data_IF_342247150208
#
_entry.id   IF_342247150208
#
_cell.length_a   1.000
_cell.length_b   1.000
_cell.length_c   1.000
_cell.angle_alpha   90.00
_cell.angle_beta   90.00
_cell.angle_gamma   90.00
#
_symmetry.space_group_name_H-M   'P 1'
#
loop_
_entity.id
_entity.type
_entity.pdbx_description
1 polymer ?
#
# COMPACT_ATOMS: atom_id res chain seq x y z
N UNK A 1 -2.01 0.18 29.45
CA UNK A 1 -2.33 0.83 29.04
C UNK A 1 -1.25 0.45 27.74
N UNK A 2 -1.89 0.27 26.62
CA UNK A 2 -1.34 -0.31 25.16
C UNK A 2 -0.45 0.82 24.58
N UNK A 3 1.31 0.72 23.53
CA UNK A 3 1.20 1.58 23.32
C UNK A 3 0.84 1.76 21.76
N UNK A 4 0.88 3.22 20.96
CA UNK A 4 0.19 2.82 19.87
C UNK A 4 1.23 2.80 19.29
N UNK A 5 1.00 2.19 17.79
CA UNK A 5 1.82 1.96 16.50
C UNK A 5 1.18 2.94 15.32
N UNK A 6 2.23 2.98 14.83
CA UNK A 6 1.79 3.75 12.98
C UNK A 6 2.55 2.86 12.00
N UNK A 7 1.08 2.46 11.80
CA UNK A 7 1.33 0.93 10.43
C UNK A 7 0.82 2.33 9.29
N UNK A 8 1.65 1.18 8.05
CA UNK A 8 1.59 1.99 6.40
C UNK A 8 1.12 0.40 5.86
N UNK A 9 -0.04 0.98 5.34
CA UNK A 9 -0.94 -0.40 4.33
C UNK A 9 -0.70 0.46 3.27
N UNK A 10 -0.27 -0.51 2.16
CA UNK A 10 0.18 -0.07 0.59
C UNK A 10 -0.46 -0.92 -0.14
N UNK A 11 -1.48 -0.34 -0.99
CA UNK A 11 -2.70 -1.26 -1.63
C UNK A 11 -2.37 -0.82 -3.14
N UNK A 12 -2.00 -2.23 -3.85
CA UNK A 12 -1.68 -1.93 -5.26
C UNK A 12 -2.51 -3.48 -5.96
N UNK A 13 -2.65 -2.84 -7.52
CA UNK A 13 -3.10 -3.92 -8.58
C UNK A 13 -2.07 -5.01 -8.03
N UNK A 14 -2.48 -6.23 -8.11
CA UNK A 14 -1.74 -7.25 -8.83
C UNK A 14 -1.44 -7.35 -9.97
N UNK A 15 0.68 -7.78 -9.90
CA UNK A 15 1.33 -7.38 -10.76
C UNK A 15 0.98 -7.64 -12.31
N UNK A 16 -0.22 -8.92 -12.50
CA UNK A 16 -0.84 -9.12 -13.96
C UNK A 16 -2.15 -7.84 -14.19
N UNK A 17 -2.52 -7.07 -13.22
CA UNK A 17 -3.48 -6.35 -14.15
C UNK A 17 -2.68 -4.87 -14.44
N UNK A 18 -3.67 -4.53 -15.44
CA UNK A 18 -2.89 -3.34 -15.99
C UNK A 18 -3.09 -2.55 -14.80
N UNK A 19 -2.23 -0.92 -15.33
CA UNK A 19 -2.41 0.18 -14.25
C UNK A 19 -2.57 1.64 -15.33
N UNK A 20 -3.67 1.58 -15.92
CA UNK A 20 -3.54 2.67 -16.65
C UNK A 20 -3.10 4.24 -16.62
N UNK A 21 -3.23 4.75 -14.60
CA UNK A 21 -2.54 5.49 -14.39
C UNK A 21 -1.35 5.87 -14.48
N UNK A 22 -0.55 4.56 -14.33
CA UNK A 22 0.42 3.99 -14.17
C UNK A 22 1.42 4.65 -15.47
N UNK A 23 0.65 4.01 -16.22
CA UNK A 23 1.03 3.81 -17.68
C UNK A 23 1.18 5.41 -18.27
N UNK A 24 0.46 6.39 -18.29
CA UNK A 24 -0.01 7.66 -18.48
C UNK A 24 1.01 8.42 -17.89
N UNK A 25 1.31 7.79 -16.92
CA UNK A 25 2.36 9.06 -16.02
C UNK A 25 3.47 8.25 -16.71
N UNK A 26 4.15 7.51 -17.18
CA UNK A 26 5.34 6.74 -17.60
C UNK A 26 5.02 7.47 -19.11
N UNK A 27 4.33 7.10 -19.71
CA UNK A 27 4.20 7.79 -21.34
C UNK A 27 4.28 9.42 -21.19
N UNK A 28 3.07 9.80 -20.94
CA UNK A 28 2.89 11.52 -20.90
C UNK A 28 3.29 12.03 -20.17
N UNK A 29 4.11 11.92 -19.01
CA UNK A 29 5.05 12.53 -18.10
C UNK A 29 6.32 12.26 -17.81
N UNK A 30 6.78 11.44 -17.95
CA UNK A 30 8.14 10.54 -17.64
C UNK A 30 9.12 10.33 -19.17
N UNK A 31 8.34 9.78 -19.88
CA UNK A 31 9.44 9.29 -21.19
C UNK A 31 9.22 10.86 -22.48
N UNK A 32 8.01 11.47 -21.99
CA UNK A 32 7.83 13.12 -23.23
C UNK A 32 9.22 13.60 -22.18
N UNK A 33 9.24 13.79 -21.04
CA UNK A 33 10.58 14.42 -20.59
C UNK A 33 12.21 13.84 -21.03
N UNK A 34 11.95 12.82 -21.37
CA UNK A 34 13.24 12.32 -21.81
C UNK A 34 13.97 11.43 -20.75
N UNK A 35 12.95 10.54 -20.06
CA UNK A 35 13.65 10.05 -19.17
C UNK A 35 13.31 8.60 -19.73
N UNK A 36 13.44 7.95 -20.77
CA UNK A 36 12.95 6.74 -21.33
C UNK A 36 13.70 5.55 -21.19
N UNK A 37 14.48 5.77 -19.70
CA UNK A 37 15.23 4.67 -18.62
C UNK A 37 14.09 3.45 -17.98
N UNK A 38 12.86 4.44 -17.28
CA UNK A 38 12.10 4.14 -16.50
C UNK A 38 11.20 3.01 -17.69
N UNK A 39 11.21 1.84 -17.00
CA UNK A 39 10.40 0.68 -17.99
C UNK A 39 9.29 0.31 -16.95
N UNK A 40 8.51 1.15 -15.79
CA UNK A 40 7.37 0.63 -15.41
C UNK A 40 6.98 1.71 -14.38
N UNK A 41 5.97 2.01 -13.91
CA UNK A 41 5.14 2.61 -13.59
C UNK A 41 3.84 2.68 -12.58
N UNK A 42 4.04 1.96 -11.70
CA UNK A 42 2.88 1.63 -10.59
C UNK A 42 2.24 2.09 -9.81
N UNK A 43 1.35 2.94 -9.93
CA UNK A 43 0.10 3.75 -8.88
C UNK A 43 -0.33 3.01 -7.60
N UNK A 44 -0.55 3.23 -6.60
CA UNK A 44 -1.38 2.52 -5.46
C UNK A 44 -1.91 3.72 -4.20
N UNK A 45 -2.25 2.79 -3.34
CA UNK A 45 -3.19 3.69 -2.48
C UNK A 45 -2.47 3.52 -1.07
N UNK A 46 -2.21 4.70 -0.26
CA UNK A 46 -1.38 4.41 1.11
C UNK A 46 -2.42 5.07 1.90
N UNK A 47 -2.46 3.97 2.98
CA UNK A 47 -3.17 4.41 4.68
C UNK A 47 -2.11 4.55 5.51
N UNK A 48 -2.49 5.37 6.34
CA UNK A 48 -1.06 5.43 7.27
C UNK A 48 -2.55 5.24 8.93
N UNK A 49 -2.50 3.98 9.75
CA UNK A 49 -3.14 4.21 10.20
C UNK A 49 -2.60 3.75 11.80
N UNK A 50 -3.00 5.27 12.83
CA UNK A 50 -2.17 4.86 14.38
C UNK A 50 -2.88 3.88 14.95
N UNK A 51 -2.33 2.75 15.55
CA UNK A 51 -3.61 1.46 16.26
C UNK A 51 -2.74 1.45 17.22
N UNK A 52 -3.54 1.15 18.19
CA UNK A 52 -3.29 0.48 19.93
C UNK A 52 -3.56 -0.77 19.57
N UNK A 53 -1.88 -1.70 20.18
CA UNK A 53 -1.73 -3.06 20.58
C UNK A 53 -0.91 -3.05 21.45
N UNK A 54 -0.51 -4.41 21.97
CA UNK A 54 0.34 -4.52 23.30
C UNK A 54 2.01 -4.51 22.51
N UNK A 55 1.95 -5.26 21.39
CA UNK A 55 2.91 -5.55 20.66
C UNK A 55 3.24 -4.94 19.25
N UNK A 56 4.12 -5.27 18.75
CA UNK A 56 4.21 -4.94 17.01
C UNK A 56 3.66 -5.70 16.15
N UNK A 57 4.03 -7.22 16.72
CA UNK A 57 3.19 -8.14 15.84
C UNK A 57 1.62 -8.32 16.07
N UNK A 58 1.09 -8.13 17.15
CA UNK A 58 -0.14 -8.04 17.58
C UNK A 58 -0.65 -6.79 16.60
N UNK A 59 -0.29 -5.32 16.64
CA UNK A 59 -0.31 -4.38 15.57
C UNK A 59 -0.72 -4.68 13.87
N UNK A 60 0.54 -5.50 13.69
CA UNK A 60 0.67 -6.57 12.26
C UNK A 60 -0.64 -7.01 12.30
N UNK A 61 -1.20 -7.78 12.50
CA UNK A 61 -2.37 -8.90 12.64
C UNK A 61 -3.64 -8.53 12.50
N UNK A 62 -4.19 -7.42 13.83
CA UNK A 62 -5.04 -6.75 13.99
C UNK A 62 -5.09 -5.78 12.49
N UNK A 63 -4.43 -5.27 11.94
CA UNK A 63 -3.77 -4.39 10.67
C UNK A 63 -4.89 -5.48 9.68
N UNK A 64 -3.95 -6.74 9.48
CA UNK A 64 -4.02 -7.32 8.22
C UNK A 64 -5.88 -7.79 8.95
N UNK A 65 -6.24 -8.39 9.93
CA UNK A 65 -7.20 -9.00 10.13
C UNK A 65 -8.32 -7.61 9.78
N UNK A 66 -8.26 -6.51 9.88
CA UNK A 66 -8.93 -5.07 9.34
C UNK A 66 -9.09 -5.24 8.07
N UNK A 67 -7.95 -4.99 7.65
CA UNK A 67 -8.04 -4.79 6.02
C UNK A 67 -9.08 -6.02 5.32
N UNK A 68 -8.78 -7.19 5.75
CA UNK A 68 -9.66 -8.64 5.43
C UNK A 68 -11.71 -8.44 5.51
N UNK A 69 -11.34 -8.23 6.90
CA UNK A 69 -12.38 -7.82 7.71
C UNK A 69 -13.99 -7.26 6.97
N UNK A 70 -13.22 -5.53 6.57
CA UNK A 70 -13.50 -4.45 6.07
C UNK A 70 -13.68 -4.70 4.93
N UNK A 71 -13.12 -5.04 4.25
CA UNK A 71 -12.63 -5.07 2.84
C UNK A 71 -11.84 -3.70 2.81
N UNK A 72 -10.86 -2.92 2.93
CA UNK A 72 -9.62 -2.23 2.55
C UNK A 72 -9.29 -2.24 1.21
N UNK A 73 -9.48 -3.44 0.64
CA UNK A 73 -8.79 -3.90 -0.54
C UNK A 73 -10.02 -4.84 -1.04
N UNK A 74 -9.36 -5.22 -2.19
CA UNK A 74 -10.08 -6.07 -3.00
C UNK A 74 -9.16 -7.49 -3.19
N UNK A 75 -9.04 -8.17 -2.68
CA UNK A 75 -7.94 -9.72 -2.55
C UNK A 75 -8.11 -10.09 -3.88
N UNK A 76 -8.96 -10.01 -4.73
CA UNK A 76 -9.25 -10.51 -6.08
C UNK A 76 -8.51 -9.49 -7.01
N UNK A 77 -8.08 -8.42 -6.84
CA UNK A 77 -7.62 -7.37 -8.12
C UNK A 77 -6.29 -7.05 -7.04
N UNK A 78 -5.95 -6.69 -5.69
CA UNK A 78 -5.41 -5.87 -5.01
C UNK A 78 -4.58 -6.91 -4.42
N UNK A 79 -3.35 -6.48 -4.16
CA UNK A 79 -2.09 -6.74 -3.07
C UNK A 79 -1.72 -5.86 -2.33
N UNK A 80 -1.73 -6.30 -0.38
CA UNK A 80 -1.67 -5.03 0.38
C UNK A 80 -0.51 -5.68 0.82
N UNK A 81 0.40 -4.58 1.47
CA UNK A 81 1.91 -4.50 1.94
C UNK A 81 1.60 -3.83 3.34
N UNK A 82 1.75 -4.89 4.54
CA UNK A 82 1.41 -4.03 5.95
C UNK A 82 2.68 -3.53 6.54
N UNK A 83 2.82 -2.74 6.62
CA UNK A 83 4.42 -1.94 7.48
C UNK A 83 4.19 -1.38 8.94
N UNK A 84 4.40 -2.10 9.96
CA UNK A 84 4.67 -1.40 11.09
C UNK A 84 5.85 -0.71 11.53
N UNK A 85 5.83 0.85 11.45
CA UNK A 85 6.98 2.13 11.17
C UNK A 85 7.43 2.05 12.57
N UNK A 86 6.39 2.55 13.15
CA UNK A 86 7.33 2.54 14.95
C UNK A 86 6.32 2.96 15.95
N UNK A 87 6.47 2.96 17.40
CA UNK A 87 5.50 3.36 17.81
C UNK A 87 5.66 5.03 17.64
N UNK A 88 3.90 5.36 17.60
CA UNK A 88 3.62 6.79 17.45
C UNK A 88 3.19 7.61 19.10
#
# INVERSE_FOLDING_TARGET
MNPTFSIEIVITNKPQARDPEGETIMRDLIHRNGLSSVKEVRTGKLLTINLEASNEDEARKNAISMCNDLRLYNPVAHSINVRVRAKA
#
